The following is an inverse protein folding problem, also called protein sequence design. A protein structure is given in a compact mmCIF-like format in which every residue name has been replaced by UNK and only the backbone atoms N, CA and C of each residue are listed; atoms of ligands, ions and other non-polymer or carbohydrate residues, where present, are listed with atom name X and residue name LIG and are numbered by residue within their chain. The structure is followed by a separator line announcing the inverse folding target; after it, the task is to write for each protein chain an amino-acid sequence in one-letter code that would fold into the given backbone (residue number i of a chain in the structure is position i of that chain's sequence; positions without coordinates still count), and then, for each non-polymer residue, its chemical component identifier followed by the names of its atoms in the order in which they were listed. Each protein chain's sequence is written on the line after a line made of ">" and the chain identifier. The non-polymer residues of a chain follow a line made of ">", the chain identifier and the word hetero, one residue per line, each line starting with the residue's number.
data_IF_619355810522
#
_entry.id   IF_619355810522
#
_cell.length_a   1.000
_cell.length_b   1.000
_cell.length_c   1.000
_cell.angle_alpha   90.00
_cell.angle_beta   90.00
_cell.angle_gamma   90.00
#
_symmetry.space_group_name_H-M   'P 1'
#
loop_
_entity.id
_entity.type
_entity.pdbx_description
1 polymer ?
#
# COMPACT_ATOMS: atom_id res chain seq x y z
N UNK A 1 -0.92 42.30 -1.28
CA UNK A 1 -0.86 41.05 -2.37
C UNK A 1 -1.66 39.70 -2.35
N UNK A 2 -2.34 39.14 -3.65
CA UNK A 2 -3.29 38.23 -3.27
C UNK A 2 -1.99 37.45 -3.22
N UNK A 3 -2.32 36.24 -2.02
CA UNK A 3 -0.92 35.09 -2.14
C UNK A 3 -1.12 34.07 -2.99
N UNK A 4 -0.72 34.06 -4.29
CA UNK A 4 -0.63 32.55 -4.86
C UNK A 4 -0.56 31.01 -4.58
N UNK A 5 -0.40 31.09 -3.05
CA UNK A 5 0.43 29.95 -2.61
C UNK A 5 -0.88 29.18 -1.97
N UNK A 6 -0.85 27.99 -2.07
CA UNK A 6 -2.19 27.28 -1.36
C UNK A 6 -1.81 27.14 0.21
N UNK A 7 -2.48 27.59 0.98
CA UNK A 7 -2.40 27.42 2.94
C UNK A 7 -1.65 26.47 3.16
N UNK A 8 -1.84 25.26 2.46
CA UNK A 8 -1.33 23.71 3.10
C UNK A 8 0.36 23.81 2.52
N UNK A 9 0.87 25.09 1.43
CA UNK A 9 2.36 25.27 1.43
C UNK A 9 2.61 26.15 2.16
N UNK A 10 2.01 27.52 2.37
CA UNK A 10 2.29 28.52 2.82
C UNK A 10 2.57 28.21 4.76
N UNK A 11 1.84 27.20 5.08
CA UNK A 11 2.03 26.58 6.49
C UNK A 11 2.84 25.81 6.99
N UNK A 12 3.80 25.33 5.92
CA UNK A 12 5.05 24.29 6.03
C UNK A 12 5.78 24.76 7.25
N UNK A 13 6.24 23.84 7.89
CA UNK A 13 6.96 23.89 8.85
C UNK A 13 8.04 24.15 8.11
N UNK A 14 9.07 24.93 8.58
CA UNK A 14 10.61 25.69 8.64
C UNK A 14 11.67 24.96 9.53
N UNK A 15 11.36 24.52 10.86
CA UNK A 15 12.25 23.94 11.61
C UNK A 15 11.55 22.83 12.24
N UNK A 16 12.41 21.94 12.90
CA UNK A 16 12.07 20.35 13.41
C UNK A 16 10.90 21.01 14.85
N UNK A 17 11.03 21.78 15.45
CA UNK A 17 10.23 22.49 16.42
C UNK A 17 8.85 22.20 15.65
N UNK A 18 8.47 22.96 14.77
CA UNK A 18 7.19 23.55 13.93
C UNK A 18 6.34 22.01 14.02
N UNK A 19 7.45 21.21 13.46
CA UNK A 19 6.72 19.62 13.34
C UNK A 19 5.69 19.19 14.14
N UNK A 20 4.64 19.17 13.92
CA UNK A 20 3.80 18.49 15.21
C UNK A 20 3.98 16.81 15.27
N UNK A 21 3.84 16.33 16.50
CA UNK A 21 3.75 14.85 16.17
C UNK A 21 5.16 14.46 15.59
N UNK A 22 5.82 12.53 15.97
CA UNK A 22 6.81 11.88 15.58
C UNK A 22 7.95 11.88 16.74
N UNK A 23 7.91 12.37 17.76
CA UNK A 23 8.39 12.75 18.91
C UNK A 23 10.02 11.86 18.86
N UNK A 24 9.48 10.84 18.67
CA UNK A 24 11.19 9.94 18.76
C UNK A 24 11.36 9.85 17.17
N UNK A 25 10.74 10.17 16.23
CA UNK A 25 11.37 10.46 15.33
C UNK A 25 12.17 11.75 14.92
N UNK A 26 11.62 13.10 15.48
CA UNK A 26 12.29 14.38 15.48
C UNK A 26 13.86 13.88 16.89
N UNK A 27 13.28 13.29 17.97
CA UNK A 27 15.03 13.01 18.52
C UNK A 27 16.25 12.01 18.01
N UNK A 28 15.68 11.26 16.52
CA UNK A 28 16.74 10.52 16.10
C UNK A 28 17.55 11.41 15.23
N UNK A 29 16.19 12.33 14.54
CA UNK A 29 16.57 13.27 13.28
C UNK A 29 17.71 14.53 13.85
N UNK A 30 17.45 14.53 15.64
CA UNK A 30 18.21 15.92 15.98
C UNK A 30 19.54 15.25 16.18
N UNK A 31 19.66 14.26 16.54
CA UNK A 31 21.12 13.72 16.98
C UNK A 31 21.89 13.37 15.86
N UNK A 32 21.38 13.20 14.54
CA UNK A 32 22.34 13.19 13.49
C UNK A 32 22.53 13.90 13.35
N UNK A 33 21.74 15.49 14.03
CA UNK A 33 21.72 17.30 13.02
C UNK A 33 23.28 17.59 14.47
N UNK A 34 23.03 17.02 15.11
CA UNK A 34 24.08 17.72 16.62
C UNK A 34 25.66 16.80 15.91
N UNK A 35 25.30 15.77 15.68
CA UNK A 35 26.85 14.76 14.87
C UNK A 35 27.11 15.39 13.75
N UNK A 36 26.71 16.31 12.72
CA UNK A 36 27.22 16.39 11.33
C UNK A 36 26.83 15.76 10.73
N UNK A 37 26.06 14.40 11.35
CA UNK A 37 26.64 12.92 9.95
C UNK A 37 25.21 12.94 9.97
N UNK A 38 24.33 13.38 8.92
CA UNK A 38 23.53 12.40 8.45
C UNK A 38 23.55 11.31 7.62
N UNK A 39 22.82 9.97 7.99
CA UNK A 39 22.96 9.03 7.05
C UNK A 39 22.13 9.14 6.08
N UNK A 40 22.01 8.30 4.93
CA UNK A 40 21.13 7.98 3.56
C UNK A 40 20.05 7.29 4.94
N UNK A 41 18.77 7.89 4.41
CA UNK A 41 17.18 7.77 5.24
C UNK A 41 16.35 7.37 3.56
N UNK A 42 15.17 6.20 4.84
CA UNK A 42 14.37 5.74 3.87
C UNK A 42 13.10 6.02 4.73
N UNK A 43 12.44 7.25 4.12
CA UNK A 43 11.10 7.57 4.77
C UNK A 43 9.62 6.95 4.15
N UNK A 44 9.42 5.72 5.41
CA UNK A 44 8.34 5.15 5.42
C UNK A 44 7.10 5.56 6.26
N UNK A 45 6.60 5.52 5.55
CA UNK A 45 4.92 5.51 5.70
C UNK A 45 3.98 6.13 4.96
N UNK A 46 2.29 6.23 4.93
CA UNK A 46 1.27 6.48 5.03
C UNK A 46 1.72 8.11 3.97
N UNK A 47 0.93 8.42 2.69
CA UNK A 47 1.03 9.53 1.78
C UNK A 47 0.31 10.69 3.03
N UNK A 48 1.03 11.60 2.83
CA UNK A 48 0.78 12.74 3.06
C UNK A 48 1.70 13.35 4.48
N UNK A 49 2.00 12.73 5.12
CA UNK A 49 3.02 12.82 6.37
C UNK A 49 4.18 13.79 5.88
N UNK A 50 4.72 14.94 6.23
CA UNK A 50 5.91 15.61 6.15
C UNK A 50 7.13 15.08 5.44
N UNK A 51 7.14 14.42 4.30
CA UNK A 51 8.32 13.69 4.22
C UNK A 51 9.44 14.88 3.45
N UNK A 52 8.63 15.38 2.51
CA UNK A 52 9.54 16.31 1.55
C UNK A 52 9.96 17.53 3.01
N UNK A 53 8.63 17.91 3.35
CA UNK A 53 8.85 19.28 4.33
C UNK A 53 10.08 18.70 5.39
N UNK A 54 10.26 17.43 6.08
CA UNK A 54 11.80 17.44 6.75
C UNK A 54 12.52 17.20 6.22
N UNK A 55 12.96 16.65 4.72
CA UNK A 55 13.92 16.64 4.01
C UNK A 55 14.59 17.95 3.88
N UNK A 56 13.26 19.10 3.73
CA UNK A 56 13.82 20.33 3.36
C UNK A 56 14.35 20.53 4.40
N UNK A 57 13.81 20.93 5.77
CA UNK A 57 13.94 21.22 7.14
C UNK A 57 15.52 20.95 7.41
N UNK A 58 15.83 19.56 7.30
CA UNK A 58 17.62 18.83 7.19
C UNK A 58 18.14 19.57 6.36
N UNK A 59 18.13 20.03 5.26
CA UNK A 59 18.78 20.72 4.73
C UNK A 59 18.94 22.26 4.55
N UNK A 60 18.02 22.45 4.84
CA UNK A 60 18.70 24.24 5.46
C UNK A 60 19.12 23.86 6.94
N UNK A 61 19.16 23.00 7.96
CA UNK A 61 19.73 23.02 9.24
C UNK A 61 21.07 22.78 8.57
N UNK A 62 21.65 21.92 7.67
CA UNK A 62 22.64 21.17 7.20
C UNK A 62 23.23 22.01 6.55
N UNK A 63 22.53 22.86 5.86
CA UNK A 63 23.57 24.43 5.02
C UNK A 63 23.80 22.88 3.83
N UNK A 64 22.81 22.20 3.20
CA UNK A 64 23.17 21.17 2.44
C UNK A 64 22.57 22.47 0.75
N UNK A 65 23.02 22.02 -0.15
CA UNK A 65 22.32 21.99 -1.26
C UNK A 65 21.03 21.29 -1.36
N UNK A 66 19.98 21.48 -1.60
CA UNK A 66 18.56 20.46 -1.47
C UNK A 66 18.46 20.15 -2.95
N UNK A 67 17.84 18.95 -3.65
CA UNK A 67 17.56 18.88 -4.43
C UNK A 67 16.66 17.73 -4.71
N UNK A 68 15.34 17.79 -4.86
CA UNK A 68 13.85 17.19 -4.92
C UNK A 68 13.92 16.56 -6.91
N UNK A 69 14.12 15.39 -6.72
CA UNK A 69 13.67 14.63 -7.86
C UNK A 69 12.40 13.96 -7.97
N UNK A 70 11.11 14.39 -8.86
CA UNK A 70 9.98 13.14 -9.08
C UNK A 70 10.35 12.08 -9.82
N UNK A 71 10.78 10.62 -9.55
CA UNK A 71 11.05 9.83 -10.49
C UNK A 71 9.59 9.76 -11.71
N UNK A 72 8.90 9.88 -11.79
CA UNK A 72 7.71 10.25 -12.68
C UNK A 72 8.00 11.29 -13.94
N UNK A 73 8.63 12.03 -13.53
CA UNK A 73 9.02 12.79 -14.59
C UNK A 73 10.05 13.25 -14.98
N UNK A 74 11.76 12.47 -13.87
CA UNK A 74 12.71 13.35 -14.51
C UNK A 74 12.94 11.55 -15.03
N UNK A 75 14.31 12.47 -15.73
CA UNK A 75 15.16 11.39 -16.76
C UNK A 75 16.36 11.46 -16.33
N UNK A 76 17.20 10.75 -16.89
CA UNK A 76 18.37 9.81 -15.76
C UNK A 76 19.42 11.60 -16.08
N UNK A 77 19.67 12.29 -17.17
CA UNK A 77 20.18 13.82 -17.42
C UNK A 77 20.37 14.67 -16.28
N UNK A 78 18.98 14.25 -15.91
CA UNK A 78 19.06 15.17 -14.35
C UNK A 78 19.34 14.72 -13.48
N UNK A 79 19.10 13.33 -13.05
CA UNK A 79 20.28 13.39 -12.12
C UNK A 79 22.03 12.75 -12.13
N UNK A 80 22.06 13.28 -13.52
CA UNK A 80 23.83 13.17 -13.67
C UNK A 80 23.86 14.79 -13.60
N UNK A 81 23.07 15.66 -13.72
CA UNK A 81 23.38 17.30 -13.60
C UNK A 81 23.47 17.25 -12.34
N UNK A 82 22.52 17.11 -11.43
CA UNK A 82 22.73 16.60 -9.80
C UNK A 82 24.59 15.99 -9.73
N UNK A 83 24.45 14.90 -9.74
CA UNK A 83 25.80 14.47 -8.83
C UNK A 83 26.74 15.34 -9.96
N UNK A 84 26.96 15.75 -10.51
CA UNK A 84 28.40 17.33 -11.14
C UNK A 84 28.29 18.43 -10.33
N UNK A 85 26.73 19.19 -9.47
CA UNK A 85 26.64 20.09 -8.51
C UNK A 85 27.16 18.92 -7.19
N UNK A 86 26.88 17.86 -7.14
CA UNK A 86 27.52 17.28 -6.07
C UNK A 86 29.13 17.06 -5.80
N UNK A 87 29.79 17.02 -6.89
CA UNK A 87 31.01 16.64 -7.07
C UNK A 87 31.70 18.44 -7.06
N UNK A 88 31.01 19.43 -7.60
CA UNK A 88 31.61 20.79 -6.99
C UNK A 88 31.56 20.92 -5.71
N UNK A 89 30.35 20.55 -5.06
CA UNK A 89 29.92 21.04 -3.73
C UNK A 89 31.17 19.93 -2.87
N UNK A 90 31.35 18.77 -3.43
CA UNK A 90 32.13 18.33 -2.03
C UNK A 90 33.74 18.71 -1.75
N UNK A 91 34.05 19.47 -3.17
CA UNK A 91 35.38 20.20 -3.53
C UNK A 91 35.15 21.56 -2.50
N UNK A 92 34.51 21.86 -1.78
CA UNK A 92 33.77 23.01 -0.83
C UNK A 92 33.34 22.55 0.41
N UNK A 93 33.49 21.56 0.81
CA UNK A 93 33.21 20.80 1.83
C UNK A 93 31.49 20.98 2.27
N UNK A 94 30.51 21.78 1.11
CA UNK A 94 29.25 22.06 0.76
C UNK A 94 28.27 20.17 1.09
N UNK A 95 27.49 19.79 1.51
CA UNK A 95 27.08 18.94 1.94
C UNK A 95 25.98 18.77 0.46
N UNK A 96 25.82 17.75 -0.42
CA UNK A 96 24.48 17.59 -1.16
C UNK A 96 23.33 16.57 -1.02
N UNK A 97 22.02 17.04 -0.36
CA UNK A 97 21.39 16.36 0.04
C UNK A 97 20.17 15.98 -1.67
N UNK A 98 20.04 14.67 -1.40
CA UNK A 98 18.84 14.50 -2.67
C UNK A 98 17.73 13.73 -2.49
N UNK A 99 16.49 14.31 -2.43
CA UNK A 99 15.35 13.50 -2.11
C UNK A 99 14.58 13.30 -3.22
N UNK A 100 14.26 12.04 -3.11
CA UNK A 100 13.66 11.18 -4.15
C UNK A 100 12.00 10.71 -3.63
N UNK A 101 11.19 11.33 -4.54
CA UNK A 101 9.79 10.71 -3.73
C UNK A 101 9.40 9.28 -4.61
N UNK A 102 8.47 8.39 -4.10
CA UNK A 102 8.08 7.70 -4.71
C UNK A 102 8.77 6.36 -5.42
N UNK A 103 9.86 5.99 -5.00
CA UNK A 103 11.25 4.88 -4.97
C UNK A 103 10.64 3.81 -5.67
N UNK A 104 9.51 3.31 -5.02
CA UNK A 104 9.10 2.33 -5.68
C UNK A 104 8.66 1.74 -6.93
N UNK A 105 8.09 3.10 -7.47
CA UNK A 105 7.97 3.00 -8.92
C UNK A 105 9.34 2.88 -10.04
N UNK A 106 10.55 2.42 -9.30
CA UNK A 106 11.66 2.23 -10.07
C UNK A 106 12.25 0.85 -10.14
N UNK A 107 12.19 0.45 -11.25
CA UNK A 107 13.02 -0.95 -10.94
C UNK A 107 14.18 -1.20 -10.38
N UNK A 108 14.53 -2.30 -10.29
CA UNK A 108 16.36 -2.68 -9.42
C UNK A 108 17.74 -2.09 -10.09
N UNK A 109 17.28 -2.02 -11.05
CA UNK A 109 18.38 -1.64 -11.61
C UNK A 109 18.49 -0.48 -11.78
N UNK A 110 17.61 0.51 -11.92
CA UNK A 110 18.04 2.23 -11.55
C UNK A 110 17.89 2.49 -10.01
N UNK A 111 17.69 1.50 -9.37
CA UNK A 111 17.91 1.39 -7.76
C UNK A 111 19.33 1.15 -7.73
N UNK A 112 20.06 0.04 -8.05
CA UNK A 112 21.68 0.32 -8.10
C UNK A 112 22.20 1.10 -8.56
N UNK A 113 21.65 2.18 -9.49
CA UNK A 113 22.42 3.42 -10.33
C UNK A 113 23.22 4.05 -8.99
N UNK A 114 22.14 4.43 -8.06
CA UNK A 114 22.54 5.25 -7.25
C UNK A 114 23.41 4.39 -6.29
N UNK A 115 23.51 3.62 -5.79
CA UNK A 115 24.74 2.76 -4.90
C UNK A 115 25.72 3.39 -5.01
N UNK A 116 26.58 3.80 -6.09
CA UNK A 116 28.26 4.11 -5.83
C UNK A 116 28.22 5.18 -5.29
N UNK A 117 26.92 6.33 -5.61
CA UNK A 117 27.64 7.79 -4.89
C UNK A 117 26.42 7.94 -3.29
N UNK A 118 25.77 7.12 -2.93
CA UNK A 118 25.42 6.97 -1.85
C UNK A 118 27.11 6.44 -0.80
N UNK A 119 27.21 4.89 -1.67
CA UNK A 119 28.72 4.38 -0.90
C UNK A 119 29.97 5.33 -0.58
N UNK A 120 30.09 6.26 -1.34
CA UNK A 120 31.08 7.67 -1.98
C UNK A 120 31.07 9.20 -0.98
N UNK A 121 29.74 8.92 -0.38
CA UNK A 121 29.27 9.53 0.47
C UNK A 121 29.20 11.79 -0.12
N UNK A 122 29.12 11.05 -1.43
CA UNK A 122 29.08 12.16 -2.51
C UNK A 122 28.08 12.66 -2.35
N UNK A 123 26.93 12.21 -1.96
CA UNK A 123 25.13 12.39 -1.68
C UNK A 123 24.50 11.85 -0.66
N UNK A 124 23.94 12.83 -0.03
CA UNK A 124 22.77 12.22 1.04
C UNK A 124 21.92 12.31 0.25
N UNK A 125 21.55 10.32 0.76
CA UNK A 125 20.08 10.33 0.16
C UNK A 125 19.07 10.14 0.92
N UNK A 126 17.73 11.01 0.83
CA UNK A 126 16.42 10.36 1.16
C UNK A 126 15.45 10.11 0.32
N UNK A 127 15.03 8.92 0.52
CA UNK A 127 13.70 8.54 0.21
C UNK A 127 12.84 8.30 0.29
N UNK A 128 11.44 8.95 0.26
CA UNK A 128 10.23 8.47 0.55
C UNK A 128 9.35 7.29 -0.01
N UNK A 129 9.15 6.49 0.38
CA UNK A 129 7.74 5.78 0.12
C UNK A 129 6.61 5.44 0.98
N UNK A 130 5.21 5.06 0.20
CA UNK A 130 3.82 4.49 0.94
C UNK A 130 4.47 3.03 1.30
N UNK A 131 5.30 2.24 0.55
CA UNK A 131 5.44 0.93 0.49
C UNK A 131 6.03 0.86 1.58
N UNK A 132 6.18 -0.93 1.78
CA UNK A 132 7.08 -1.37 2.83
C UNK A 132 8.28 -1.50 1.49
N UNK A 133 9.28 -0.79 2.65
CA UNK A 133 10.71 -1.01 2.15
C UNK A 133 11.50 -2.28 1.28
N UNK A 134 10.99 -3.26 2.38
CA UNK A 134 11.28 -4.49 2.59
C UNK A 134 11.30 -5.34 0.92
N UNK A 135 10.11 -4.90 0.65
CA UNK A 135 9.50 -5.67 -0.63
C UNK A 135 9.64 -4.24 -2.30
N UNK A 136 10.18 -3.57 -2.52
CA UNK A 136 10.18 -2.53 -3.15
C UNK A 136 11.47 -1.91 -3.12
N UNK A 137 12.35 -1.84 -2.37
CA UNK A 137 13.87 -1.07 -2.20
C UNK A 137 14.85 -2.35 -2.57
N UNK A 138 15.76 -2.63 -2.98
CA UNK A 138 16.96 -3.60 -3.05
C UNK A 138 17.15 -3.74 -1.87
N UNK A 139 18.11 -5.03 -1.36
CA UNK A 139 18.79 -5.16 -0.42
C UNK A 139 19.89 -4.57 0.13
N UNK A 140 20.56 -3.65 -0.71
CA UNK A 140 22.05 -3.29 -0.62
C UNK A 140 21.57 -1.92 -0.41
N UNK A 141 20.74 -1.33 -1.04
CA UNK A 141 20.58 0.52 -0.38
C UNK A 141 19.72 0.04 0.83
N UNK A 142 18.84 -0.52 1.33
CA UNK A 142 18.37 -0.93 2.30
C UNK A 142 19.75 -1.06 3.70
N UNK A 143 20.70 -1.99 3.30
CA UNK A 143 21.75 -1.99 4.43
C UNK A 143 22.54 -0.81 4.14
N UNK A 144 22.13 0.44 3.40
CA UNK A 144 23.04 1.69 3.30
C UNK A 144 22.13 3.11 4.14
N UNK A 145 21.17 2.64 3.85
CA UNK A 145 19.81 3.55 4.57
C UNK A 145 19.28 3.44 5.65
N UNK A 146 19.08 4.46 6.45
CA UNK A 146 18.50 4.54 8.17
C UNK A 146 16.88 4.44 7.38
N UNK A 147 15.97 3.25 8.16
CA UNK A 147 14.48 3.50 7.42
C UNK A 147 13.94 4.12 8.79
N UNK A 148 13.24 5.73 8.68
CA UNK A 148 12.61 5.71 9.46
C UNK A 148 11.37 5.21 9.39
N UNK A 149 10.41 5.36 10.24
CA UNK A 149 9.30 5.09 10.17
C UNK A 149 8.55 6.04 10.85
N UNK A 150 7.59 6.92 9.70
CA UNK A 150 6.40 8.18 10.40
C UNK A 150 5.29 7.11 11.07
N UNK A 151 4.53 7.70 11.95
CA UNK A 151 3.73 7.55 12.67
C UNK A 151 2.49 8.29 11.74
N UNK A 152 1.20 7.65 11.23
CA UNK A 152 0.22 8.64 10.99
C UNK A 152 -0.51 9.49 11.92
N UNK A 153 -0.99 10.50 11.57
CA UNK A 153 -1.30 11.69 12.49
C UNK A 153 -2.69 11.38 13.36
N UNK A 154 -2.89 11.47 13.96
CA UNK A 154 -4.44 11.93 14.64
C UNK A 154 -4.92 12.83 14.46
N UNK A 155 -5.94 13.04 15.03
CA UNK A 155 -7.06 14.21 15.14
C UNK A 155 -6.74 15.25 15.85
N UNK A 156 -6.06 14.95 17.16
CA UNK A 156 -5.61 15.88 17.78
C UNK A 156 -4.18 16.60 17.32
N UNK A 157 -3.74 15.81 16.51
CA UNK A 157 -2.02 16.22 15.98
C UNK A 157 -2.57 17.38 15.19
N UNK A 158 -3.49 17.41 13.91
CA UNK A 158 -4.09 18.35 13.19
C UNK A 158 -4.39 19.64 13.81
N UNK A 159 -5.40 19.06 14.74
CA UNK A 159 -6.11 20.18 15.63
C UNK A 159 -4.61 21.33 16.19
N UNK A 160 -3.93 20.62 17.26
CA UNK A 160 -2.39 20.59 17.52
C UNK A 160 -1.91 22.08 16.79
N UNK A 161 -1.68 21.37 15.00
CA UNK A 161 -1.22 22.06 14.25
C UNK A 161 -1.47 23.52 14.05
N UNK A 162 -2.87 23.82 13.49
CA UNK A 162 -3.56 24.92 13.39
C UNK A 162 -3.78 25.36 14.41
N UNK A 163 -3.93 24.95 15.73
CA UNK A 163 -3.42 25.69 16.98
C UNK A 163 -2.31 26.68 16.96
N UNK A 164 -1.11 26.08 16.61
CA UNK A 164 0.54 26.25 16.58
C UNK A 164 0.58 27.04 15.42
N UNK A 165 -0.56 27.29 14.05
CA UNK A 165 -0.26 28.08 13.17
C UNK A 165 -1.12 29.08 13.08
N UNK A 166 -1.79 29.59 14.09
CA UNK A 166 -3.61 30.58 13.63
C UNK A 166 -3.38 31.86 13.70
N UNK A 167 -2.04 32.39 14.50
CA UNK A 167 -1.26 34.23 14.34
C UNK A 167 -0.84 33.66 12.49
N UNK A 168 0.06 32.63 11.86
CA UNK A 168 0.22 32.68 10.25
C UNK A 168 -1.18 32.90 9.43
N UNK A 169 -2.16 32.13 10.30
CA UNK A 169 -3.75 32.15 9.26
C UNK A 169 -3.84 33.37 9.59
N UNK A 170 -3.99 33.56 10.66
CA UNK A 170 -4.97 35.50 10.74
C UNK A 170 -4.03 36.30 10.36
N UNK A 171 -2.89 36.33 9.96
CA UNK A 171 -1.66 37.38 8.90
C UNK A 171 -2.02 37.05 7.66
N UNK A 172 -2.74 36.19 7.41
CA UNK A 172 -3.24 36.15 5.68
C UNK A 172 -4.86 36.12 6.06
N UNK A 173 -5.65 36.56 6.64
CA UNK A 173 -6.80 36.62 6.69
C UNK A 173 -7.22 37.21 8.29
N UNK A 174 -6.92 37.76 8.41
CA UNK A 174 -6.95 38.74 9.55
C UNK A 174 -8.83 38.70 9.97
N UNK A 175 -9.65 38.38 9.40
CA UNK A 175 -10.76 38.99 10.06
C UNK A 175 -11.63 36.97 10.04
N UNK A 176 -10.93 35.91 10.03
CA UNK A 176 -11.49 34.76 9.45
C UNK A 176 -11.80 34.39 11.52
N UNK A 177 -13.23 33.95 11.70
CA UNK A 177 -13.09 33.34 12.86
C UNK A 177 -13.29 31.82 12.73
N UNK A 178 -12.35 31.05 13.37
CA UNK A 178 -12.01 29.79 13.09
C UNK A 178 -12.10 28.79 15.02
N UNK A 179 -12.86 28.33 15.02
CA UNK A 179 -13.85 27.58 16.01
C UNK A 179 -13.11 26.54 15.84
N UNK A 180 -12.90 25.47 17.71
CA UNK A 180 -12.73 24.52 17.81
C UNK A 180 -12.87 23.27 16.99
N UNK A 181 -14.82 23.94 16.92
CA UNK A 181 -15.83 22.75 16.17
C UNK A 181 -15.35 22.66 14.89
N UNK A 182 -14.91 23.95 14.42
CA UNK A 182 -14.59 23.80 12.95
C UNK A 182 -13.54 23.22 12.75
N UNK A 183 -12.68 23.28 13.60
CA UNK A 183 -11.00 22.71 13.04
C UNK A 183 -11.16 20.97 13.15
N UNK A 184 -12.51 20.53 14.22
CA UNK A 184 -12.66 19.09 14.39
C UNK A 184 -13.49 18.67 13.49
N UNK A 185 -14.47 19.62 12.48
CA UNK A 185 -15.29 18.79 12.01
C UNK A 185 -14.16 18.81 10.76
N UNK A 186 -13.17 20.18 10.00
CA UNK A 186 -12.33 19.73 8.74
C UNK A 186 -11.42 18.23 8.99
N UNK A 187 -10.84 18.43 10.34
CA UNK A 187 -10.10 17.45 10.34
C UNK A 187 -10.71 15.89 10.37
N UNK A 188 -11.96 15.69 10.92
CA UNK A 188 -12.81 14.82 10.51
C UNK A 188 -12.84 14.16 8.93
N UNK A 189 -13.65 15.41 8.36
CA UNK A 189 -13.56 14.98 7.00
C UNK A 189 -12.23 15.20 5.88
N UNK A 190 -10.87 15.74 6.10
CA UNK A 190 -10.19 15.40 5.96
C UNK A 190 -9.33 14.46 5.91
N UNK A 191 -10.01 13.50 6.36
CA UNK A 191 -9.90 11.99 6.83
C UNK A 191 -8.06 11.72 7.79
N UNK A 192 -7.96 12.73 8.81
CA UNK A 192 -6.39 12.93 8.89
C UNK A 192 -5.28 13.27 8.21
N UNK A 193 -5.75 13.64 7.25
CA UNK A 193 -4.73 14.23 6.27
C UNK A 193 -4.96 16.05 5.83
N UNK A 194 -3.32 15.89 6.71
CA UNK A 194 -3.23 17.55 7.07
C UNK A 194 -3.04 18.06 5.50
N UNK A 195 -2.44 18.05 4.62
CA UNK A 195 -2.70 19.08 3.21
C UNK A 195 -4.00 19.08 2.84
N UNK A 196 -5.26 17.87 3.04
CA UNK A 196 -6.33 18.19 2.61
C UNK A 196 -7.16 18.46 3.63
N UNK A 197 -7.13 18.55 5.12
CA UNK A 197 -7.31 19.92 6.15
C UNK A 197 -6.84 20.98 6.05
N UNK A 198 -5.65 21.43 5.57
CA UNK A 198 -5.45 22.84 5.06
C UNK A 198 -6.16 23.55 3.82
N UNK A 199 -5.87 22.34 2.96
CA UNK A 199 -7.08 22.61 1.53
C UNK A 199 -8.30 22.93 1.76
N UNK A 200 -9.19 22.00 2.88
CA UNK A 200 -10.24 22.55 3.07
C UNK A 200 -11.10 23.36 4.02
N UNK A 201 -9.82 23.85 5.10
CA UNK A 201 -9.82 25.18 5.22
C UNK A 201 -10.06 26.23 4.48
N UNK A 202 -8.88 26.31 3.68
CA UNK A 202 -8.66 27.58 3.01
C UNK A 202 -10.19 27.44 1.55
N UNK A 203 -10.45 26.51 1.52
CA UNK A 203 -11.85 26.55 1.00
C UNK A 203 -12.52 26.76 1.03
N UNK A 204 -12.84 26.37 2.74
CA UNK A 204 -14.35 27.32 3.58
C UNK A 204 -13.91 28.63 3.79
N UNK A 205 -13.06 28.76 4.04
CA UNK A 205 -12.59 30.47 3.95
C UNK A 205 -12.81 31.37 2.88
N UNK A 206 -12.54 30.64 1.79
CA UNK A 206 -12.99 31.11 0.43
C UNK A 206 -14.60 31.76 0.35
N UNK A 207 -15.22 30.09 0.99
CA UNK A 207 -16.73 30.23 0.42
C UNK A 207 -17.63 31.18 1.45
N UNK A 208 -17.01 31.63 2.78
CA UNK A 208 -17.27 32.09 3.57
C UNK A 208 -17.81 33.62 3.19
N UNK A 209 -18.98 33.90 3.61
CA UNK A 209 -19.41 35.40 3.09
C UNK A 209 -19.12 36.46 4.43
N UNK A 210 -19.08 35.84 5.74
CA UNK A 210 -19.01 37.13 6.44
C UNK A 210 -17.86 36.76 7.36
N UNK A 211 -16.86 36.03 6.71
CA UNK A 211 -15.73 35.93 7.39
C UNK A 211 -16.13 34.65 8.21
N UNK A 212 -17.06 34.00 9.19
CA UNK A 212 -17.74 33.14 9.99
C UNK A 212 -17.52 31.50 9.20
N UNK A 213 -16.81 30.50 9.15
CA UNK A 213 -16.86 29.53 8.91
C UNK A 213 -17.67 28.38 9.86
N UNK A 214 -18.86 28.10 9.22
CA UNK A 214 -19.84 27.22 9.84
C UNK A 214 -19.82 25.73 9.08
N UNK A 215 -20.67 24.46 9.61
CA UNK A 215 -20.89 23.22 9.33
C UNK A 215 -21.21 23.22 7.33
N UNK A 216 -22.23 23.76 7.38
CA UNK A 216 -22.95 23.97 5.81
C UNK A 216 -21.93 24.72 4.97
N UNK A 217 -21.18 25.67 4.88
CA UNK A 217 -20.18 26.15 4.24
C UNK A 217 -19.09 25.24 4.32
N UNK A 218 -18.41 24.49 5.63
CA UNK A 218 -17.42 23.07 4.91
C UNK A 218 -18.06 22.11 4.56
N UNK A 219 -19.35 22.15 4.45
CA UNK A 219 -19.88 20.67 3.97
C UNK A 219 -19.82 21.09 2.52
N UNK A 220 -20.36 22.00 1.88
CA UNK A 220 -20.07 23.00 0.70
C UNK A 220 -18.51 22.89 -0.26
N UNK A 221 -17.36 23.31 1.05
CA UNK A 221 -15.80 23.32 0.77
C UNK A 221 -15.64 21.83 0.20
N UNK A 222 -16.01 20.99 1.30
CA UNK A 222 -15.91 19.72 1.17
C UNK A 222 -15.84 18.71 -0.41
N UNK A 223 -17.13 19.47 -1.19
CA UNK A 223 -18.07 18.92 -2.01
C UNK A 223 -18.35 17.19 -1.68
N UNK A 224 -18.12 16.85 -2.60
CA UNK A 224 -18.20 15.66 -2.87
C UNK A 224 -16.67 15.04 -2.71
N UNK A 225 -16.61 13.73 -1.83
CA UNK A 225 -15.09 13.40 -1.28
C UNK A 225 -14.47 12.69 -2.73
N UNK A 226 -13.79 13.41 -2.56
CA UNK A 226 -12.60 13.10 -4.22
C UNK A 226 -11.42 12.17 -3.74
N UNK A 227 -11.06 11.82 -2.24
CA UNK A 227 -9.95 11.33 -2.03
C UNK A 227 -10.08 10.13 -1.43
N UNK A 228 -10.58 8.68 -2.31
CA UNK A 228 -10.31 7.47 -2.04
C UNK A 228 -9.08 7.09 -2.11
N UNK A 229 -7.99 7.14 -1.69
CA UNK A 229 -6.85 6.34 -2.07
C UNK A 229 -6.91 5.08 -2.76
N UNK A 230 -7.25 4.58 -3.46
CA UNK A 230 -6.79 3.57 -4.61
C UNK A 230 -6.08 2.42 -4.44
N UNK A 231 -4.83 2.85 -4.59
CA UNK A 231 -3.69 2.66 -4.19
C UNK A 231 -3.30 2.92 -3.25
N UNK A 232 -3.84 3.13 -1.89
CA UNK A 232 -3.36 3.46 -0.60
C UNK A 232 -3.28 2.36 0.44
N UNK A 233 -2.72 2.31 1.74
CA UNK A 233 -2.88 1.49 2.77
C UNK A 233 -3.87 0.79 3.11
N UNK A 234 -5.22 2.23 3.34
CA UNK A 234 -5.98 1.95 3.69
C UNK A 234 -7.29 1.18 3.13
N UNK A 235 -6.86 1.03 1.41
CA UNK A 235 -7.69 0.40 0.54
C UNK A 235 -7.61 -1.03 1.21
N UNK A 236 -6.46 -1.29 1.20
CA UNK A 236 -5.78 -2.26 1.41
C UNK A 236 -6.24 -3.01 2.81
N UNK A 237 -6.30 -2.13 3.85
CA UNK A 237 -6.72 -2.29 5.34
C UNK A 237 -8.18 -2.61 5.62
N UNK A 238 -9.61 -2.37 4.74
CA UNK A 238 -10.50 -1.99 4.46
C UNK A 238 -11.03 -3.84 3.98
N UNK A 239 -10.53 -3.67 2.87
CA UNK A 239 -10.77 -4.65 2.07
C UNK A 239 -10.44 -6.26 2.91
N UNK A 240 -9.16 -6.20 3.52
CA UNK A 240 -8.60 -7.15 4.46
C UNK A 240 -9.80 -7.24 5.88
N UNK A 241 -10.47 -5.86 6.50
CA UNK A 241 -11.58 -6.27 7.67
C UNK A 241 -12.59 -6.67 6.69
N UNK A 242 -13.10 -6.64 5.83
CA UNK A 242 -14.13 -7.36 5.11
C UNK A 242 -14.26 -8.43 5.46
N UNK A 243 -13.03 -8.86 4.57
CA UNK A 243 -12.35 -10.15 4.65
C UNK A 243 -12.55 -11.22 6.11
N UNK A 244 -11.87 -10.26 7.03
CA UNK A 244 -11.88 -10.92 8.23
C UNK A 244 -13.23 -11.06 9.52
N UNK A 245 -14.17 -10.09 8.82
CA UNK A 245 -15.15 -9.81 9.19
C UNK A 245 -15.79 -11.27 8.60
N UNK A 246 -16.01 -11.48 7.80
CA UNK A 246 -16.85 -12.66 6.85
C UNK A 246 -16.13 -13.54 7.70
N UNK A 247 -15.08 -13.68 7.56
CA UNK A 247 -13.96 -15.38 8.18
C UNK A 247 -14.68 -15.38 9.72
N UNK A 248 -14.51 -14.25 10.57
CA UNK A 248 -15.20 -14.84 11.91
C UNK A 248 -16.85 -14.58 12.04
N UNK A 249 -17.40 -14.61 10.82
CA UNK A 249 -18.79 -14.22 10.50
C UNK A 249 -19.65 -13.20 11.73
N UNK A 250 -19.04 -12.21 11.34
CA UNK A 250 -19.37 -11.00 11.68
C UNK A 250 -20.08 -10.37 10.42
N UNK A 251 -21.70 -10.06 9.95
CA UNK A 251 -22.02 -9.68 8.73
C UNK A 251 -22.49 -8.22 8.87
N UNK A 252 -22.68 -7.78 10.24
CA UNK A 252 -22.43 -6.25 10.68
C UNK A 252 -21.69 -5.68 9.96
N UNK A 253 -20.25 -5.56 10.83
CA UNK A 253 -19.11 -5.35 10.43
C UNK A 253 -18.76 -5.33 8.88
N UNK A 254 -18.79 -6.99 8.21
CA UNK A 254 -18.63 -6.62 7.05
C UNK A 254 -19.50 -5.70 6.24
N UNK A 255 -21.03 -5.82 6.28
CA UNK A 255 -21.86 -4.60 5.50
C UNK A 255 -20.80 -3.21 5.66
N UNK A 256 -20.91 -2.91 7.13
CA UNK A 256 -20.21 -1.27 7.19
C UNK A 256 -19.26 -1.50 6.62
N UNK A 257 -18.07 -2.52 6.14
CA UNK A 257 -16.79 -1.82 5.75
C UNK A 257 -17.20 -2.08 4.10
N UNK A 258 -18.15 -2.84 3.24
CA UNK A 258 -18.80 -2.66 2.01
C UNK A 258 -19.11 -1.43 1.85
N UNK A 259 -20.04 -1.09 2.77
CA UNK A 259 -20.61 0.44 2.49
C UNK A 259 -19.77 1.83 2.53
N UNK A 260 -18.73 1.48 3.27
CA UNK A 260 -17.66 2.65 3.50
C UNK A 260 -16.92 2.70 2.30
N UNK A 261 -16.53 1.46 1.55
CA UNK A 261 -15.43 1.15 0.33
C UNK A 261 -16.50 2.26 -0.72
N UNK A 262 -18.12 2.02 -0.90
CA UNK A 262 -18.58 2.16 -1.66
C UNK A 262 -19.04 4.05 -1.58
N UNK A 263 -19.08 4.41 -0.64
CA UNK A 263 -19.47 5.50 -0.24
C UNK A 263 -18.32 6.08 -0.25
N UNK A 264 -16.26 5.78 -0.49
CA UNK A 264 -16.09 6.49 -0.69
C UNK A 264 -15.27 6.21 -2.21
N UNK A 265 -16.51 5.98 -2.89
CA UNK A 265 -16.10 5.88 -4.23
C UNK A 265 -15.26 4.61 -4.96
N UNK A 266 -15.26 3.40 -4.02
CA UNK A 266 -13.92 2.16 -4.28
C UNK A 266 -15.41 1.38 -6.03
N UNK A 267 -14.86 1.22 -6.58
CA UNK A 267 -15.14 0.53 -8.09
C UNK A 267 -15.96 -0.90 -6.85
N UNK A 268 -17.19 -1.05 -7.08
CA UNK A 268 -17.79 -2.03 -6.79
C UNK A 268 -17.45 -3.18 -7.65
N UNK A 269 -17.16 -3.31 -8.74
CA UNK A 269 -16.05 -4.52 -9.28
C UNK A 269 -14.57 -5.44 -8.39
N UNK A 270 -14.15 -4.32 -7.87
CA UNK A 270 -13.18 -4.48 -6.98
C UNK A 270 -13.43 -5.63 -6.06
N UNK A 271 -14.55 -4.66 -5.37
CA UNK A 271 -15.06 -5.06 -3.77
C UNK A 271 -16.10 -6.93 -4.49
N UNK A 272 -16.34 -6.70 -5.24
CA UNK A 272 -16.99 -8.04 -6.17
C UNK A 272 -15.76 -9.27 -6.10
N UNK A 273 -14.90 -8.94 -7.15
CA UNK A 273 -13.55 -9.65 -6.91
C UNK A 273 -12.96 -9.92 -5.49
N UNK A 274 -13.21 -9.25 -5.06
CA UNK A 274 -12.17 -9.78 -3.64
C UNK A 274 -13.11 -10.73 -2.91
N UNK A 275 -14.84 -10.59 -2.83
CA UNK A 275 -15.29 -11.15 -2.04
C UNK A 275 -15.90 -12.72 -3.27
N UNK A 276 -15.10 -12.93 -4.25
CA UNK A 276 -15.04 -14.08 -5.61
C UNK A 276 -14.38 -15.12 -4.56
N UNK A 277 -12.89 -14.38 -4.69
CA UNK A 277 -11.72 -15.05 -4.26
C UNK A 277 -12.13 -15.15 -2.41
N UNK A 278 -12.93 -14.86 -1.53
CA UNK A 278 -13.38 -15.17 -0.54
C UNK A 278 -13.55 -16.46 -0.41
N UNK A 279 -14.85 -16.54 -1.29
CA UNK A 279 -15.52 -17.73 -1.70
C UNK A 279 -15.07 -18.80 -2.11
N UNK A 280 -13.75 -18.79 -2.72
CA UNK A 280 -13.27 -19.86 -2.98
C UNK A 280 -11.87 -20.40 -1.81
N UNK A 281 -11.62 -18.96 -1.10
CA UNK A 281 -10.20 -19.25 -0.42
C UNK A 281 -10.69 -19.92 0.76
N UNK A 282 -11.75 -19.07 1.33
CA UNK A 282 -12.29 -19.38 2.59
C UNK A 282 -13.97 -20.33 3.11
N UNK A 283 -14.40 -20.76 2.01
CA UNK A 283 -15.63 -21.03 1.94
C UNK A 283 -15.39 -22.62 1.32
N UNK A 284 -15.27 -22.49 -0.09
CA UNK A 284 -15.03 -23.81 -0.89
C UNK A 284 -13.95 -24.80 -0.24
N UNK A 285 -13.59 -26.17 -0.23
CA UNK A 285 -15.05 -27.02 -0.95
C UNK A 285 -16.37 -26.99 0.10
N UNK A 286 -16.27 -26.79 0.99
CA UNK A 286 -17.66 -26.80 2.37
C UNK A 286 -19.21 -26.27 1.78
N UNK A 287 -19.01 -25.09 0.76
CA UNK A 287 -20.10 -24.92 0.00
C UNK A 287 -19.30 -25.03 -1.48
N UNK A 288 -19.58 -25.47 -2.55
CA UNK A 288 -19.64 -25.13 -3.86
C UNK A 288 -20.49 -24.20 -4.50
N UNK A 289 -21.78 -23.81 -4.27
CA UNK A 289 -22.75 -22.78 -4.76
C UNK A 289 -21.96 -21.35 -4.29
N UNK A 290 -21.04 -21.17 -2.92
CA UNK A 290 -20.69 -19.33 -2.90
C UNK A 290 -19.98 -19.10 -4.03
N UNK A 291 -19.07 -19.99 -4.60
CA UNK A 291 -18.37 -19.59 -5.64
C UNK A 291 -19.45 -19.42 -7.13
N UNK A 292 -19.99 -19.99 -7.40
CA UNK A 292 -21.04 -19.71 -8.43
C UNK A 292 -21.84 -18.23 -8.08
N UNK A 293 -22.47 -18.47 -6.54
CA UNK A 293 -23.01 -17.30 -6.11
C UNK A 293 -22.27 -16.20 -6.56
N UNK A 294 -20.71 -15.56 -6.17
CA UNK A 294 -20.08 -15.06 -5.95
C UNK A 294 -20.15 -14.30 -7.64
N UNK A 295 -19.60 -15.48 -8.35
CA UNK A 295 -19.18 -15.23 -9.95
C UNK A 295 -20.52 -14.36 -10.46
N UNK A 296 -21.46 -15.13 -10.33
CA UNK A 296 -23.12 -14.21 -10.67
C UNK A 296 -23.04 -12.32 -10.47
N UNK A 297 -22.59 -12.88 -8.51
CA UNK A 297 -22.82 -10.61 -8.46
C UNK A 297 -21.35 -10.43 -8.77
N UNK A 298 -20.45 -10.87 -9.29
CA UNK A 298 -19.46 -10.16 -10.22
C UNK A 298 -20.21 -9.39 -11.65
N UNK A 299 -20.50 -10.78 -12.46
CA UNK A 299 -21.20 -10.36 -13.28
C UNK A 299 -22.78 -9.73 -13.64
N UNK A 300 -23.53 -9.77 -12.20
CA UNK A 300 -24.30 -8.35 -11.88
C UNK A 300 -23.65 -7.38 -11.93
N UNK A 301 -22.91 -6.98 -11.11
CA UNK A 301 -22.55 -5.50 -10.53
C UNK A 301 -21.60 -5.26 -11.59
N UNK A 302 -21.35 -5.58 -13.04
CA UNK A 302 -20.87 -4.78 -14.19
C UNK A 302 -21.99 -4.88 -14.91
N UNK A 303 -23.03 -5.12 -15.02
CA UNK A 303 -24.23 -4.99 -15.78
C UNK A 303 -24.86 -4.13 -15.30
N UNK A 304 -24.63 -4.03 -13.67
CA UNK A 304 -25.60 -3.15 -12.87
C UNK A 304 -24.77 -1.78 -12.08
N UNK A 305 -25.08 -0.74 -12.51
CA UNK A 305 -24.08 0.43 -11.81
C UNK A 305 -24.90 0.69 -11.03
N UNK A 306 -24.14 1.86 -9.88
CA UNK A 306 -24.34 2.36 -8.60
C UNK A 306 -25.34 3.31 -8.66
N UNK A 307 -26.40 3.40 -8.04
CA UNK A 307 -26.22 2.66 -6.70
C UNK A 307 -26.90 1.77 -6.57
N UNK A 308 -27.40 0.71 -7.75
CA UNK A 308 -28.37 -0.11 -7.38
C UNK A 308 -27.30 -1.49 -7.31
N UNK A 309 -26.13 -1.25 -7.83
CA UNK A 309 -25.33 -2.68 -7.69
C UNK A 309 -24.75 -2.97 -6.26
N UNK A 310 -25.45 -2.24 -5.10
CA UNK A 310 -24.79 -2.39 -3.75
C UNK A 310 -25.26 -3.54 -3.05
N UNK A 311 -26.75 -3.70 -3.53
CA UNK A 311 -28.01 -4.57 -3.10
C UNK A 311 -26.88 -5.98 -3.20
N UNK A 312 -26.58 -6.23 -4.76
CA UNK A 312 -25.89 -7.38 -4.68
C UNK A 312 -24.59 -8.08 -4.13
N UNK A 313 -24.23 -6.51 -3.76
CA UNK A 313 -22.69 -7.07 -2.94
C UNK A 313 -23.14 -7.55 -1.20
N UNK A 314 -24.21 -6.97 -0.79
CA UNK A 314 -24.74 -7.31 0.03
C UNK A 314 -25.31 -8.60 0.50
N UNK A 315 -25.93 -8.83 -0.64
CA UNK A 315 -26.47 -10.48 -0.85
C UNK A 315 -25.27 -11.34 -0.40
N UNK A 316 -24.24 -10.86 -1.33
CA UNK A 316 -23.32 -11.75 -1.19
C UNK A 316 -22.51 -11.68 -0.11
N UNK A 317 -22.18 -10.49 0.78
CA UNK A 317 -21.88 -10.51 2.29
C UNK A 317 -22.32 -11.52 3.12
N UNK A 318 -23.76 -11.73 3.06
CA UNK A 318 -24.77 -12.19 3.90
C UNK A 318 -24.78 -13.63 3.19
N UNK A 319 -24.68 -14.36 2.03
CA UNK A 319 -24.50 -15.77 1.94
C UNK A 319 -23.21 -16.21 2.47
N UNK A 320 -21.49 -15.67 2.22
CA UNK A 320 -20.64 -15.92 2.38
C UNK A 320 -20.41 -15.62 4.25
N UNK A 321 -21.28 -14.92 4.65
CA UNK A 321 -21.58 -14.88 6.41
C UNK A 321 -22.33 -16.67 6.75
N UNK A 322 -23.59 -17.08 6.02
CA UNK A 322 -23.59 -17.63 6.71
C UNK A 322 -22.96 -19.16 6.10
N UNK A 323 -22.74 -19.37 5.01
CA UNK A 323 -21.99 -20.19 4.46
C UNK A 323 -20.32 -21.37 5.57
N UNK A 324 -20.69 -22.58 5.35
CA UNK A 324 -19.61 -23.08 5.94
C UNK A 324 -18.29 -22.48 6.09
N UNK A 325 -17.66 -22.75 6.91
CA UNK A 325 -15.82 -22.19 6.51
C UNK A 325 -14.68 -23.09 7.00
N UNK A 326 -13.70 -22.99 5.34
CA UNK A 326 -13.03 -24.23 4.87
C UNK A 326 -11.81 -23.32 4.12
N UNK A 327 -10.57 -23.69 4.86
CA UNK A 327 -9.52 -22.82 4.39
C UNK A 327 -8.10 -23.76 3.49
N UNK A 328 -9.01 -25.05 3.20
CA UNK A 328 -8.06 -26.16 2.15
C UNK A 328 -7.61 -25.58 1.10
N UNK A 329 -7.68 -24.80 0.30
CA UNK A 329 -7.03 -24.03 -0.60
C UNK A 329 -5.70 -23.22 -0.51
N UNK A 330 -5.99 -22.46 0.51
CA UNK A 330 -5.15 -21.19 1.08
C UNK A 330 -4.26 -22.06 1.76
N UNK A 331 -4.48 -23.37 2.43
CA UNK A 331 -3.06 -24.43 2.95
C UNK A 331 -2.78 -25.00 1.94
N UNK A 332 -3.42 -25.64 1.03
CA UNK A 332 -2.74 -26.08 -0.38
C UNK A 332 -1.44 -25.50 -0.67
N UNK A 333 -2.25 -23.84 -1.10
CA UNK A 333 -1.78 -23.16 -1.76
C UNK A 333 -0.04 -22.95 -1.07
N UNK A 334 -0.47 -22.73 0.04
CA UNK A 334 0.98 -22.12 1.44
C UNK A 334 2.03 -23.06 1.43
N UNK A 335 1.39 -24.43 1.57
CA UNK A 335 2.18 -25.98 1.92
C UNK A 335 2.97 -26.30 0.85
N UNK A 336 2.32 -26.01 -0.20
CA UNK A 336 2.90 -26.25 -1.88
C UNK A 336 4.46 -25.83 -2.65
N UNK A 337 4.29 -24.70 -1.74
CA UNK A 337 5.03 -22.98 -2.28
C UNK A 337 5.91 -23.41 -1.23
N UNK A 338 5.60 -23.73 0.39
CA UNK A 338 6.93 -24.07 1.04
C UNK A 338 7.86 -25.28 0.20
N UNK A 339 6.97 -26.77 0.15
CA UNK A 339 7.83 -27.65 -0.61
C UNK A 339 8.58 -27.24 -1.69
N UNK A 340 8.09 -26.70 -2.94
CA UNK A 340 8.93 -25.77 -3.85
C UNK A 340 9.63 -25.36 -3.24
N UNK A 341 9.90 -23.96 -2.33
CA UNK A 341 11.04 -23.04 -1.86
C UNK A 341 12.09 -24.34 -1.45
N UNK A 342 11.84 -25.32 -0.62
CA UNK A 342 12.65 -26.15 0.19
C UNK A 342 13.88 -26.71 -0.86
N UNK A 343 12.76 -27.68 -1.47
CA UNK A 343 13.39 -28.52 -3.04
C UNK A 343 14.08 -27.97 -4.12
N UNK A 344 13.28 -26.59 -4.56
CA UNK A 344 13.49 -25.69 -5.72
C UNK A 344 13.04 -26.78 -6.94
N UNK A 345 13.64 -27.32 -7.68
CA UNK A 345 13.78 -28.22 -8.81
C UNK A 345 13.56 -29.45 -9.16
N UNK A 346 13.01 -30.43 -8.20
CA UNK A 346 12.39 -31.74 -7.81
C UNK A 346 12.04 -32.33 -9.45
N UNK A 347 12.85 -33.26 -9.67
CA UNK A 347 12.15 -33.91 -11.08
C UNK A 347 10.85 -34.70 -11.26
N UNK A 348 10.05 -34.88 -12.50
CA UNK A 348 8.98 -35.34 -12.38
C UNK A 348 9.15 -36.91 -12.50
N UNK A 349 8.49 -38.22 -11.65
CA UNK A 349 8.96 -39.36 -11.66
C UNK A 349 9.34 -39.56 -12.93
N UNK A 350 9.39 -40.30 -13.19
CA UNK A 350 9.97 -41.18 -14.51
C UNK A 350 8.50 -41.80 -15.19
N UNK A 351 7.71 -42.63 -14.36
CA UNK A 351 6.64 -43.28 -14.49
C UNK A 351 5.47 -42.15 -14.72
N UNK A 352 4.95 -40.82 -14.90
CA UNK A 352 4.12 -39.93 -15.40
C UNK A 352 4.43 -38.95 -16.14
N UNK A 353 5.80 -38.74 -16.55
CA UNK A 353 6.64 -38.57 -17.75
C UNK A 353 6.05 -38.95 -19.03
N UNK A 354 5.71 -38.51 -20.16
CA UNK A 354 4.96 -38.27 -21.47
C UNK A 354 6.46 -38.46 -22.03
N UNK A 355 6.04 -39.90 -23.16
CA UNK A 355 7.30 -40.87 -24.17
C UNK A 355 6.53 -39.98 -25.74
N UNK A 356 7.01 -39.25 -26.00
CA UNK A 356 6.19 -38.44 -27.76
C UNK A 356 7.04 -39.25 -28.46
N UNK A 357 8.35 -39.01 -28.29
CA UNK A 357 9.48 -39.67 -28.77
C UNK A 357 10.31 -41.57 -28.49
N UNK A 358 10.65 -42.30 -29.72
CA UNK A 358 11.28 -43.49 -29.51
C UNK A 358 12.33 -43.56 -28.59
N UNK A 359 13.29 -42.74 -28.62
CA UNK A 359 13.86 -42.09 -27.90
C UNK A 359 13.92 -42.08 -26.02
N UNK A 360 12.53 -41.12 -25.95
CA UNK A 360 12.10 -41.03 -24.56
C UNK A 360 11.46 -42.28 -24.25
N UNK A 361 10.68 -43.31 -25.15
CA UNK A 361 10.21 -44.70 -24.96
C UNK A 361 11.59 -45.14 -24.07
N UNK A 362 12.65 -45.32 -24.79
CA UNK A 362 13.75 -46.36 -24.10
C UNK A 362 14.63 -45.73 -23.04
N UNK A 363 14.83 -44.52 -23.24
CA UNK A 363 14.49 -43.67 -21.72
C UNK A 363 14.04 -44.48 -20.21
N UNK A 364 12.99 -44.94 -20.82
CA UNK A 364 12.04 -45.06 -19.37
C UNK A 364 11.21 -44.67 -19.32
N UNK A 365 10.73 -43.61 -19.61
CA UNK A 365 9.33 -42.85 -19.54
C UNK A 365 8.12 -43.22 -19.85
N UNK A 366 7.63 -42.74 -18.91
CA UNK A 366 5.50 -43.30 -18.82
C UNK A 366 5.78 -45.18 -18.67
N UNK A 367 7.02 -45.93 -18.68
CA UNK A 367 7.28 -47.36 -18.07
C UNK A 367 6.66 -47.38 -16.79
N UNK A 368 5.86 -48.51 -16.80
CA UNK A 368 4.93 -49.02 -15.79
C UNK A 368 4.08 -47.68 -15.14
N UNK A 369 3.62 -46.90 -15.93
CA UNK A 369 2.45 -45.93 -15.90
C UNK A 369 1.46 -47.07 -16.08
N UNK A 370 0.20 -47.06 -14.94
CA UNK A 370 -1.08 -47.97 -15.24
C UNK A 370 -2.24 -46.95 -15.61
N UNK A 371 -2.82 -46.79 -16.40
CA UNK A 371 -3.75 -45.74 -16.73
C UNK A 371 -5.08 -46.17 -16.19
N UNK A 372 -5.17 -45.09 -15.85
CA UNK A 372 -6.73 -44.90 -14.32
C UNK A 372 -7.85 -45.98 -15.14
N UNK A 373 -8.24 -45.74 -16.49
CA UNK A 373 -9.23 -45.70 -16.93
C UNK A 373 -9.65 -47.29 -17.14
N UNK A 374 -7.96 -48.01 -17.87
CA UNK A 374 -8.19 -49.23 -18.04
C UNK A 374 -8.42 -50.38 -16.97
N UNK A 375 -8.60 -49.62 -15.69
CA UNK A 375 -8.67 -50.13 -13.99
C UNK A 375 -9.96 -50.09 -13.69
N UNK A 376 -11.28 -50.48 -13.93
CA UNK A 376 -12.63 -50.20 -13.63
C UNK A 376 -12.90 -50.80 -11.88
N UNK A 377 -11.90 -51.78 -12.14
CA UNK A 377 -12.01 -52.41 -10.61
C UNK A 377 -11.88 -51.63 -9.29
N UNK A 378 -10.73 -50.60 -9.73
CA UNK A 378 -10.11 -49.38 -8.48
C UNK A 378 -10.79 -48.59 -8.59
N UNK A 379 -12.23 -48.47 -8.82
CA UNK A 379 -13.08 -47.77 -8.58
C UNK A 379 -13.60 -47.41 -7.34
N UNK A 380 -13.56 -46.95 -6.20
CA UNK A 380 -13.82 -46.40 -4.52
C UNK A 380 -15.61 -46.12 -5.26
N UNK A 381 -16.20 -45.86 -4.01
CA UNK A 381 -17.57 -46.13 -3.92
C UNK A 381 -18.35 -44.28 -4.33
N UNK A 382 -17.07 -43.30 -4.04
CA UNK A 382 -16.57 -42.22 -4.16
C UNK A 382 -16.66 -41.54 -5.94
N UNK A 383 -16.79 -42.69 -6.49
CA UNK A 383 -16.08 -42.58 -7.99
C UNK A 383 -14.72 -42.14 -7.86
N UNK A 384 -13.38 -41.82 -7.10
CA UNK A 384 -12.26 -41.98 -7.42
C UNK A 384 -11.98 -43.39 -7.69
N UNK A 385 -10.61 -43.14 -8.62
CA UNK A 385 -9.61 -44.78 -9.07
C UNK A 385 -8.56 -44.70 -8.03
N UNK A 386 -8.41 -45.75 -8.02
CA UNK A 386 -7.08 -45.75 -6.40
C UNK A 386 -6.08 -46.43 -7.30
N UNK A 387 -5.05 -45.87 -8.17
CA UNK A 387 -4.10 -46.56 -8.49
C UNK A 387 -2.69 -46.46 -7.84
N UNK A 388 -1.56 -47.47 -8.00
CA UNK A 388 -0.14 -47.16 -7.29
C UNK A 388 0.63 -46.61 -8.01
N UNK A 389 0.50 -45.71 -9.35
CA UNK A 389 1.32 -44.99 -9.28
C UNK A 389 2.19 -43.72 -8.38
N UNK A 390 3.12 -44.03 -8.85
CA UNK A 390 3.75 -42.58 -8.15
C UNK A 390 4.09 -41.18 -8.82
N UNK A 391 3.34 -40.31 -8.54
CA UNK A 391 2.76 -39.12 -8.74
C UNK A 391 4.00 -38.06 -8.13
N UNK A 392 4.08 -38.16 -6.83
CA UNK A 392 5.17 -37.31 -6.48
C UNK A 392 6.96 -37.71 -6.41
N UNK A 393 7.62 -36.56 -6.82
CA UNK A 393 9.11 -37.09 -6.28
C UNK A 393 9.28 -38.00 -5.18
N UNK A 394 10.78 -38.35 -5.42
CA UNK A 394 10.83 -39.32 -4.22
C UNK A 394 10.80 -38.63 -2.46
N UNK A 395 11.33 -37.33 -2.80
CA UNK A 395 12.10 -36.46 -1.69
C UNK A 395 10.05 -36.32 -1.01
N UNK A 396 9.13 -36.36 -1.46
CA UNK A 396 7.80 -35.69 -1.09
C UNK A 396 7.11 -37.32 -1.50
N UNK A 397 7.33 -38.25 -1.22
CA UNK A 397 6.49 -39.63 -1.34
C UNK A 397 5.46 -39.76 -0.02
N UNK A 398 5.99 -39.04 0.93
CA UNK A 398 5.11 -39.05 1.81
C UNK A 398 4.15 -37.84 2.75
N UNK A 399 4.40 -37.00 1.58
CA UNK A 399 3.69 -35.70 1.59
C UNK A 399 2.21 -36.16 1.27
N UNK A 400 1.57 -35.06 2.23
CA UNK A 400 -0.37 -35.15 1.85
C UNK A 400 0.03 -33.56 2.43
N UNK A 401 -0.81 -32.92 1.86
CA UNK A 401 -1.12 -31.24 1.78
C UNK A 401 -2.42 -30.62 2.31
N UNK A 402 -3.77 -31.73 2.61
CA UNK A 402 -5.37 -32.20 3.08
C UNK A 402 -5.46 -33.71 3.74
#
# INVERSE_FOLDING_TARGET
>A
MPHNEPLAYYLRPTTLDEVVWQEQTKLSIQKFLENWQVPSMIFWWSPWCWKTTIANVLSHQLQADFFELSWVKSKKEDLNTILEHAEKNKAYWKKTLLFLDEIHRRNKAQQDSLLPFVESGLITLIWATTENPSFTINNALLSRAKVIVFEALKPEDIITFFHNHLEKIHSRYPNIEITEENLTTITNLANWDLRNACNLLESSIMLSTNWEINDEIIQKAFGKPMYYDRDGEEHYNIISAIHKSLRDSDPHAACYWIQRMLVWWEDPRYIARRLLRFASEDVWPADNNALLLANQVYDAVQKIWMPECRVFLFQLALYLWKAPKNNICDKIDRETMKDIKKYWNLPVPMQIRNAPTKLMWELWYWKWYEYAHDHPENRQADWTIKMNNQHFPDELKWRKYF
#
